data_IF_322114979053
#
_entry.id   IF_322114979053
#
_cell.length_a   1.000
_cell.length_b   1.000
_cell.length_c   1.000
_cell.angle_alpha   90.00
_cell.angle_beta   90.00
_cell.angle_gamma   90.00
#
_symmetry.space_group_name_H-M   'P 1'
#
loop_
_entity.id
_entity.type
_entity.pdbx_description
1 polymer ?
#
# COMPACT_ATOMS: atom_id res chain seq x y z
N UNK A 1 49.63 -9.90 -5.17
CA UNK A 1 49.12 -9.87 -6.51
C UNK A 1 47.62 -9.52 -5.93
N UNK A 2 47.25 -8.28 -5.78
CA UNK A 2 45.71 -7.86 -5.20
C UNK A 2 45.11 -8.38 -6.73
N UNK A 3 44.12 -9.25 -6.53
CA UNK A 3 43.20 -9.52 -7.87
C UNK A 3 41.90 -8.22 -7.54
N UNK A 4 41.98 -7.16 -8.56
CA UNK A 4 40.90 -6.60 -8.62
C UNK A 4 39.58 -7.10 -8.91
N UNK A 5 38.50 -7.17 -8.18
CA UNK A 5 37.28 -8.26 -8.29
C UNK A 5 36.78 -7.49 -9.76
N UNK A 6 36.53 -8.12 -10.49
CA UNK A 6 36.08 -7.87 -11.60
C UNK A 6 34.43 -7.45 -11.44
N UNK A 7 33.63 -6.56 -12.07
CA UNK A 7 32.53 -5.78 -12.06
C UNK A 7 31.18 -6.95 -11.97
N UNK A 8 31.98 -8.37 -12.67
CA UNK A 8 31.23 -10.18 -12.83
C UNK A 8 31.07 -10.10 -10.94
N UNK A 9 31.40 -10.04 -10.29
CA UNK A 9 32.09 -10.85 -8.88
C UNK A 9 31.03 -9.96 -7.80
N UNK A 10 30.16 -9.13 -8.10
CA UNK A 10 28.95 -8.08 -7.19
C UNK A 10 27.83 -8.09 -7.88
N UNK A 11 26.96 -7.83 -6.25
CA UNK A 11 25.71 -7.65 -6.95
C UNK A 11 25.18 -6.34 -6.19
N UNK A 12 24.43 -6.05 -7.09
CA UNK A 12 23.94 -4.45 -7.27
C UNK A 12 22.62 -4.11 -6.48
N UNK A 13 22.66 -3.27 -4.96
CA UNK A 13 21.24 -3.55 -4.40
C UNK A 13 20.87 -1.89 -4.63
N UNK A 14 19.49 -2.06 -5.03
CA UNK A 14 19.34 -0.32 -5.43
C UNK A 14 17.88 -0.14 -4.77
N UNK A 15 16.66 0.87 -4.83
CA UNK A 15 15.57 1.11 -4.65
C UNK A 15 15.41 2.07 -2.83
N UNK A 16 14.20 1.29 -2.30
CA UNK A 16 13.99 1.59 -0.98
C UNK A 16 15.05 1.19 -0.07
N UNK A 17 15.64 1.31 0.16
CA UNK A 17 17.01 1.17 1.42
C UNK A 17 17.99 2.25 1.83
N UNK A 18 18.65 1.60 2.77
CA UNK A 18 19.44 2.69 3.51
C UNK A 18 20.75 3.14 2.98
N UNK A 19 21.05 2.00 2.12
CA UNK A 19 22.25 2.05 1.65
C UNK A 19 22.36 1.16 0.18
N UNK A 20 22.15 1.97 -0.84
CA UNK A 20 21.77 1.47 -2.00
C UNK A 20 23.86 0.98 -2.56
N UNK A 21 24.22 0.33 -3.58
CA UNK A 21 25.29 0.10 -3.78
C UNK A 21 25.80 -1.18 -4.10
N UNK A 22 26.95 -1.03 -4.20
CA UNK A 22 27.50 -2.66 -4.85
C UNK A 22 27.87 -3.80 -3.83
N UNK A 23 27.46 -4.59 -3.24
CA UNK A 23 28.02 -5.30 -2.58
C UNK A 23 28.89 -6.51 -2.65
N UNK A 24 30.34 -6.82 -2.68
CA UNK A 24 30.93 -7.73 -2.89
C UNK A 24 30.59 -9.00 -3.13
N UNK A 25 30.42 -10.51 -3.76
CA UNK A 25 30.09 -11.04 -3.59
C UNK A 25 31.33 -12.20 -3.08
N UNK A 26 31.44 -13.47 -2.11
CA UNK A 26 32.01 -14.03 -1.65
C UNK A 26 31.88 -15.58 -2.62
N UNK A 27 33.04 -16.09 -2.07
CA UNK A 27 33.70 -17.82 -2.84
C UNK A 27 32.20 -18.29 -1.90
N UNK A 28 32.09 -18.07 -0.61
CA UNK A 28 31.40 -18.37 0.63
C UNK A 28 29.81 -18.48 0.34
N UNK A 29 29.78 -17.56 -0.82
CA UNK A 29 28.49 -17.11 -1.16
C UNK A 29 27.39 -15.75 -0.36
N UNK A 30 26.90 -15.15 -0.91
CA UNK A 30 25.81 -14.26 -0.26
C UNK A 30 24.15 -14.43 -0.03
N UNK A 31 24.13 -14.52 0.71
CA UNK A 31 21.64 -14.85 0.97
C UNK A 31 21.62 -13.38 0.37
N UNK A 32 19.98 -13.66 0.03
CA UNK A 32 19.42 -12.41 -0.45
C UNK A 32 18.68 -11.76 1.23
N UNK A 33 18.86 -12.21 1.97
CA UNK A 33 19.07 -12.14 3.63
C UNK A 33 19.94 -11.16 3.77
N UNK A 34 21.34 -11.93 3.71
CA UNK A 34 22.82 -10.99 4.22
C UNK A 34 22.65 -9.64 3.21
N UNK A 35 22.02 -9.53 1.85
CA UNK A 35 22.50 -8.72 0.89
C UNK A 35 21.60 -7.49 1.66
N UNK A 36 20.13 -7.87 2.09
CA UNK A 36 19.54 -6.82 2.37
C UNK A 36 19.91 -6.31 3.94
N UNK A 37 20.03 -7.16 4.47
CA UNK A 37 20.44 -6.95 5.98
C UNK A 37 21.68 -5.93 6.15
N UNK A 38 22.92 -5.99 4.87
CA UNK A 38 23.69 -4.95 4.42
C UNK A 38 23.36 -3.77 3.85
N UNK A 39 22.35 -4.09 3.27
CA UNK A 39 21.62 -2.76 2.54
C UNK A 39 20.90 -1.82 3.20
N UNK A 40 20.11 -2.49 4.37
CA UNK A 40 19.33 -1.72 4.81
C UNK A 40 19.90 -0.50 5.94
N UNK A 41 20.88 -1.10 6.87
CA UNK A 41 21.70 -0.71 7.42
C UNK A 41 20.86 -0.61 8.38
N UNK A 42 20.92 1.13 8.70
CA UNK A 42 19.83 1.41 10.14
C UNK A 42 18.37 2.52 9.40
N UNK A 43 17.95 1.31 8.18
CA UNK A 43 16.81 1.73 7.49
C UNK A 43 15.02 1.75 8.66
N UNK A 44 15.34 1.06 9.49
CA UNK A 44 14.42 1.97 10.92
C UNK A 44 14.68 3.22 10.70
N UNK A 45 15.17 4.07 11.00
CA UNK A 45 15.54 4.99 10.74
C UNK A 45 15.26 6.06 9.56
N UNK A 46 15.45 5.85 8.23
CA UNK A 46 15.24 6.50 7.22
C UNK A 46 14.11 6.24 6.81
N UNK A 47 13.22 5.21 7.26
CA UNK A 47 11.86 5.01 7.39
C UNK A 47 10.68 5.49 7.76
N UNK A 48 11.34 6.41 9.03
CA UNK A 48 10.62 6.97 10.05
C UNK A 48 10.53 8.34 9.35
N UNK A 49 11.49 8.80 8.72
CA UNK A 49 11.60 10.35 7.94
C UNK A 49 10.65 10.85 6.37
N UNK A 50 10.55 10.30 6.31
CA UNK A 50 9.22 9.98 4.90
C UNK A 50 8.13 9.40 4.88
N UNK A 51 7.73 8.48 6.08
CA UNK A 51 6.40 8.30 6.85
C UNK A 51 4.85 9.69 6.53
N UNK A 52 5.04 9.44 5.32
CA UNK A 52 3.40 10.38 5.28
C UNK A 52 2.56 9.81 5.91
N UNK A 53 2.25 10.45 7.31
CA UNK A 53 0.93 9.72 8.13
C UNK A 53 -0.24 9.33 7.66
N UNK A 54 -0.94 8.12 8.20
CA UNK A 54 -1.60 7.11 7.14
C UNK A 54 -0.91 6.91 5.83
N UNK A 55 -0.29 6.56 5.76
CA UNK A 55 0.79 5.23 4.46
C UNK A 55 1.58 4.33 5.19
N UNK A 56 0.84 2.97 5.04
CA UNK A 56 1.22 1.77 5.27
C UNK A 56 2.09 1.22 3.93
N UNK A 57 3.23 1.19 3.47
CA UNK A 57 3.31 0.18 2.37
C UNK A 57 4.11 -1.09 2.43
N UNK A 58 3.60 -1.75 1.22
CA UNK A 58 4.10 -3.42 1.00
C UNK A 58 6.07 -3.41 0.85
N UNK A 59 6.84 -3.64 1.15
CA UNK A 59 7.97 -3.72 0.78
C UNK A 59 8.52 -5.41 0.21
N UNK A 60 8.13 -4.90 -1.18
CA UNK A 60 8.90 -6.01 -2.07
C UNK A 60 10.24 -6.01 -2.85
N UNK A 61 10.97 -7.48 -2.90
CA UNK A 61 12.37 -7.19 -3.52
C UNK A 61 12.04 -8.16 -5.17
N UNK A 62 12.31 -6.94 -5.85
CA UNK A 62 12.71 -7.71 -7.29
C UNK A 62 13.89 -7.93 -7.39
N UNK A 63 14.75 -9.87 -7.75
CA UNK A 63 15.97 -10.06 -8.30
C UNK A 63 15.52 -10.28 -9.42
N UNK A 64 16.87 -9.36 -10.76
CA UNK A 64 16.89 -9.72 -11.71
C UNK A 64 18.60 -10.81 -11.95
N UNK A 65 18.27 -11.73 -12.72
CA UNK A 65 19.40 -12.38 -13.06
C UNK A 65 19.73 -12.88 -14.64
N UNK A 66 20.76 -12.43 -15.04
CA UNK A 66 21.05 -12.62 -16.54
C UNK A 66 20.67 -13.84 -17.26
N UNK A 67 19.33 -13.48 -17.98
CA UNK A 67 18.96 -14.64 -18.85
C UNK A 67 17.53 -15.67 -18.01
N UNK A 68 17.25 -14.38 -17.00
CA UNK A 68 15.97 -14.98 -16.54
C UNK A 68 14.92 -14.16 -15.97
N UNK A 69 13.61 -14.70 -16.21
CA UNK A 69 12.94 -13.57 -15.53
C UNK A 69 13.06 -12.99 -14.29
N UNK A 70 12.78 -11.54 -14.09
CA UNK A 70 12.31 -11.35 -12.40
C UNK A 70 11.85 -11.94 -11.87
N UNK A 71 12.21 -11.99 -10.40
CA UNK A 71 11.37 -12.42 -9.37
C UNK A 71 11.66 -11.55 -8.59
N UNK A 72 9.94 -11.49 -8.16
CA UNK A 72 9.66 -10.74 -7.07
C UNK A 72 8.72 -11.26 -5.52
N UNK A 73 9.45 -11.10 -4.28
CA UNK A 73 9.10 -11.33 -3.26
C UNK A 73 8.61 -10.57 -2.35
N UNK A 74 8.13 -10.80 -1.24
CA UNK A 74 7.83 -9.94 -0.29
C UNK A 74 9.07 -9.91 0.87
N UNK A 75 9.03 -9.12 1.21
CA UNK A 75 10.89 -8.72 1.97
C UNK A 75 10.71 -9.54 3.20
N UNK A 76 9.37 -10.16 3.55
CA UNK A 76 9.48 -11.09 4.45
C UNK A 76 9.70 -12.30 4.47
N UNK A 77 9.24 -12.59 3.07
CA UNK A 77 9.94 -14.38 2.18
C UNK A 77 11.41 -14.10 2.26
N UNK A 78 11.61 -12.79 1.93
CA UNK A 78 13.17 -12.93 1.01
C UNK A 78 14.22 -13.00 2.05
N UNK A 79 13.66 -12.65 3.59
CA UNK A 79 14.43 -12.53 4.79
C UNK A 79 14.64 -13.65 5.47
N UNK A 80 13.42 -14.27 4.95
CA UNK A 80 13.13 -15.69 6.26
C UNK A 80 13.42 -17.12 5.25
N UNK A 81 13.97 -16.68 3.86
CA UNK A 81 14.51 -17.47 3.52
C UNK A 81 15.84 -17.50 3.15
N UNK A 82 16.21 -18.61 2.55
CA UNK A 82 18.35 -18.86 2.09
C UNK A 82 18.41 -18.48 1.04
N UNK A 83 17.78 -17.55 0.27
CA UNK A 83 18.01 -17.83 -1.45
C UNK A 83 18.94 -17.35 -1.51
N UNK A 84 20.08 -18.38 -2.63
CA UNK A 84 21.83 -17.80 -2.63
C UNK A 84 21.52 -16.45 -3.85
N UNK A 85 22.53 -15.53 -3.59
CA UNK A 85 22.96 -15.02 -4.77
C UNK A 85 24.02 -15.52 -5.42
N UNK A 86 23.43 -15.03 -7.13
CA UNK A 86 24.78 -14.99 -7.99
C UNK A 86 25.30 -14.06 -8.31
N UNK A 87 27.01 -13.98 -8.58
CA UNK A 87 27.35 -12.99 -8.88
C UNK A 87 26.97 -11.95 -10.35
N UNK A 88 26.58 -11.05 -10.54
CA UNK A 88 26.04 -10.44 -11.22
C UNK A 88 24.66 -10.24 -10.97
N UNK A 89 23.56 -10.30 -10.05
CA UNK A 89 22.41 -10.60 -9.44
C UNK A 89 22.21 -8.79 -8.96
N UNK A 90 20.95 -8.30 -9.67
CA UNK A 90 20.39 -7.01 -9.45
C UNK A 90 19.14 -7.02 -8.15
N UNK A 91 19.28 -6.39 -7.26
CA UNK A 91 17.85 -6.54 -6.30
C UNK A 91 17.34 -4.77 -5.97
N UNK A 92 16.50 -5.00 -6.77
CA UNK A 92 15.31 -3.71 -6.36
C UNK A 92 14.47 -3.67 -5.31
N UNK A 93 14.41 -3.01 -4.25
CA UNK A 93 13.37 -3.47 -3.48
C UNK A 93 13.06 -1.84 -3.24
N UNK A 94 11.27 -2.29 -3.88
CA UNK A 94 10.35 -1.14 -3.97
C UNK A 94 9.21 -1.19 -2.70
N UNK A 95 9.29 -0.34 -2.71
CA UNK A 95 8.13 0.42 -1.34
C UNK A 95 6.90 1.45 -1.51
N UNK A 96 5.62 0.35 -1.69
CA UNK A 96 5.12 1.01 -2.43
C UNK A 96 3.49 0.57 -1.99
N UNK A 97 2.59 1.37 -1.62
CA UNK A 97 1.44 0.73 -1.17
C UNK A 97 0.53 0.21 -2.01
N UNK A 98 0.16 -0.94 -1.86
CA UNK A 98 -0.82 -1.70 -2.48
C UNK A 98 -2.27 -1.71 -2.45
N UNK A 99 -2.82 -1.11 -2.09
CA UNK A 99 -3.99 -0.77 -1.59
C UNK A 99 -4.77 1.07 -1.06
N UNK A 100 -4.80 2.08 -1.84
CA UNK A 100 -5.29 3.09 -1.74
C UNK A 100 -6.53 3.46 -1.37
N UNK A 101 -6.64 3.90 -0.08
CA UNK A 101 -8.66 4.20 0.01
C UNK A 101 -8.64 6.16 -0.05
N UNK A 102 -10.05 6.41 -0.47
CA UNK A 102 -9.87 7.88 -0.07
C UNK A 102 -11.15 7.74 1.15
N UNK A 103 -11.12 8.90 1.79
CA UNK A 103 -11.66 8.94 2.96
C UNK A 103 -12.34 10.02 2.65
N UNK A 104 -13.29 10.64 3.01
CA UNK A 104 -14.07 11.42 2.06
C UNK A 104 -15.32 12.12 3.52
N UNK A 105 -16.11 13.62 3.54
CA UNK A 105 -17.15 13.69 4.21
C UNK A 105 -16.80 14.24 5.47
N UNK A 106 -17.62 15.26 6.06
CA UNK A 106 -17.09 15.73 7.41
C UNK A 106 -17.53 15.41 8.73
N UNK A 107 -18.32 13.70 8.23
CA UNK A 107 -18.85 12.98 9.38
C UNK A 107 -17.18 11.89 9.45
N UNK A 108 -15.96 11.99 8.58
CA UNK A 108 -14.78 11.41 9.01
C UNK A 108 -14.04 12.66 9.76
N UNK A 109 -13.00 12.27 10.79
CA UNK A 109 -12.13 13.11 11.51
C UNK A 109 -11.08 13.87 10.71
N UNK A 110 -10.38 12.73 10.15
CA UNK A 110 -9.64 12.66 9.13
C UNK A 110 -9.82 12.68 7.71
N UNK A 111 -10.14 13.50 6.97
CA UNK A 111 -10.53 13.24 5.16
C UNK A 111 -8.79 13.39 4.91
N UNK A 112 -8.75 12.25 3.39
CA UNK A 112 -7.60 12.15 2.69
C UNK A 112 -7.43 10.82 2.33
N UNK A 113 -6.58 10.96 1.63
CA UNK A 113 -6.05 9.54 1.03
C UNK A 113 -5.05 9.02 1.71
N UNK A 114 -5.93 6.89 1.72
CA UNK A 114 -4.68 6.42 2.42
C UNK A 114 -4.44 5.18 1.84
N UNK A 115 -2.69 5.20 2.24
CA UNK A 115 -1.91 3.88 2.08
C UNK A 115 -2.22 2.58 2.46
N UNK A 116 -2.14 1.43 1.99
CA UNK A 116 -1.58 0.20 2.83
C UNK A 116 -0.87 -0.86 2.45
N UNK A 117 -0.27 -1.43 3.19
CA UNK A 117 0.62 -2.43 2.08
C UNK A 117 0.27 -3.86 2.01
N UNK A 118 -0.76 -3.91 2.78
CA UNK A 118 -2.47 -5.21 2.77
C UNK A 118 -3.65 -4.80 2.79
N UNK A 119 -5.07 -5.54 2.81
CA UNK A 119 -5.49 -5.56 1.81
C UNK A 119 -6.56 -4.78 2.88
N UNK A 120 -6.86 -3.66 3.55
CA UNK A 120 -7.36 -3.29 4.68
C UNK A 120 -8.89 -3.59 4.82
N UNK A 121 -8.99 -3.94 6.06
CA UNK A 121 -10.99 -3.81 6.18
C UNK A 121 -11.34 -2.29 6.38
N UNK A 122 -12.67 -2.05 6.45
CA UNK A 122 -12.96 -0.51 6.19
C UNK A 122 -12.81 -0.23 7.92
N UNK A 123 -12.92 -0.82 8.78
CA UNK A 123 -12.79 -0.65 9.85
C UNK A 123 -11.26 0.58 10.23
N UNK A 124 -10.31 -0.81 9.48
CA UNK A 124 -9.10 -0.32 9.58
C UNK A 124 -8.63 1.13 8.64
N UNK A 125 -9.26 1.10 7.55
CA UNK A 125 -9.21 2.52 6.90
C UNK A 125 -9.81 3.99 7.92
N UNK A 126 -10.57 3.76 8.26
CA UNK A 126 -11.33 4.90 9.70
C UNK A 126 -10.31 4.86 10.52
N UNK A 127 -9.83 3.89 11.16
CA UNK A 127 -8.85 3.76 12.48
C UNK A 127 -8.08 4.36 11.79
N UNK A 128 -7.01 4.53 11.07
CA UNK A 128 -6.04 5.37 10.05
C UNK A 128 -6.76 6.49 9.83
N UNK A 129 -7.71 6.77 10.01
CA UNK A 129 -8.61 8.54 9.74
C UNK A 129 -8.90 9.14 10.95
N UNK A 130 -8.57 8.61 12.14
CA UNK A 130 -8.99 8.83 13.64
C UNK A 130 -10.34 8.45 13.33
N UNK A 131 -11.03 7.89 13.29
CA UNK A 131 -12.22 7.34 13.76
C UNK A 131 -13.09 8.25 12.65
N UNK A 132 -14.36 8.61 13.48
CA UNK A 132 -15.49 8.88 13.55
C UNK A 132 -15.93 10.56 14.16
N UNK A 133 -15.92 11.91 13.27
CA UNK A 133 -16.07 12.71 14.28
C UNK A 133 -17.05 13.01 15.36
N UNK A 134 -17.06 13.12 16.62
CA UNK A 134 -18.33 12.78 17.30
C UNK A 134 -18.81 13.86 17.52
N UNK A 135 -18.92 14.95 16.58
CA UNK A 135 -19.69 16.23 16.77
C UNK A 135 -20.47 16.48 15.47
N UNK A 136 -20.02 15.69 14.32
CA UNK A 136 -20.36 15.58 12.59
C UNK A 136 -20.85 14.34 12.45
N UNK A 137 -20.17 13.48 12.76
CA UNK A 137 -20.29 12.28 11.46
C UNK A 137 -21.92 11.97 12.38
N UNK A 138 -22.73 11.20 10.89
CA UNK A 138 -23.79 10.28 11.37
C UNK A 138 -23.28 8.79 11.47
N UNK A 139 -23.28 8.13 12.09
CA UNK A 139 -22.33 7.15 12.76
C UNK A 139 -23.38 5.94 11.47
N UNK A 140 -24.96 6.01 11.17
CA UNK A 140 -25.58 5.41 10.90
C UNK A 140 -25.38 5.12 9.35
N UNK A 141 -24.84 5.80 8.86
CA UNK A 141 -24.62 6.22 7.28
C UNK A 141 -22.73 6.40 6.73
N UNK A 142 -22.11 5.28 6.70
CA UNK A 142 -20.90 5.05 6.37
C UNK A 142 -21.03 4.53 5.35
N UNK A 143 -21.08 5.32 3.52
CA UNK A 143 -20.16 4.54 2.46
C UNK A 143 -19.57 4.63 2.04
N UNK A 144 -19.09 3.00 1.14
CA UNK A 144 -18.27 3.02 0.37
C UNK A 144 -18.78 2.55 -0.95
N UNK A 145 -17.87 3.20 -1.88
CA UNK A 145 -18.29 3.26 -3.10
C UNK A 145 -17.04 2.62 -4.00
N UNK A 146 -17.44 1.28 -4.71
CA UNK A 146 -16.63 0.98 -5.16
C UNK A 146 -16.78 0.56 -6.75
N UNK A 147 -15.62 1.08 -7.28
CA UNK A 147 -15.98 0.67 -8.92
C UNK A 147 -15.42 -0.18 -9.51
N UNK A 148 -15.37 -1.27 -10.12
CA UNK A 148 -15.30 -2.47 -10.77
C UNK A 148 -15.26 -2.03 -12.39
N UNK A 149 -14.54 -2.56 -13.17
CA UNK A 149 -14.34 -2.43 -14.93
C UNK A 149 -15.59 -3.99 -15.10
N UNK A 150 -15.28 -4.41 -14.31
CA UNK A 150 -16.15 -5.89 -14.74
C UNK A 150 -17.36 -5.96 -14.06
N UNK A 151 -17.90 -5.67 -12.83
CA UNK A 151 -19.48 -5.52 -12.30
C UNK A 151 -19.98 -4.36 -11.95
N UNK A 152 -19.19 -3.08 -12.64
CA UNK A 152 -19.79 -2.11 -12.43
C UNK A 152 -19.48 -1.03 -11.18
N UNK A 153 -19.95 -0.40 -10.73
CA UNK A 153 -20.00 0.67 -9.42
C UNK A 153 -21.18 -0.03 -8.27
N UNK A 154 -20.36 -0.22 -7.28
CA UNK A 154 -21.22 -0.59 -6.10
C UNK A 154 -21.01 0.09 -4.70
N UNK A 155 -22.40 0.39 -4.58
CA UNK A 155 -22.65 0.70 -2.98
C UNK A 155 -22.85 -0.33 -1.87
N UNK A 156 -21.88 -0.29 -1.09
CA UNK A 156 -22.42 -0.47 0.38
C UNK A 156 -22.97 0.42 1.45
N UNK A 157 -23.17 0.23 2.51
CA UNK A 157 -23.75 1.31 3.71
C UNK A 157 -23.54 0.23 4.91
N UNK A 158 -22.70 1.21 5.30
CA UNK A 158 -22.99 0.51 7.12
C UNK A 158 -22.80 1.31 8.10
N UNK A 159 -24.22 0.51 8.73
CA UNK A 159 -24.54 0.96 10.33
C UNK A 159 -23.79 0.59 11.45
N UNK A 160 -22.67 2.00 11.82
CA UNK A 160 -21.80 1.99 13.16
C UNK A 160 -22.50 2.07 14.21
N UNK A 161 -23.55 2.68 14.41
CA UNK A 161 -24.42 2.14 16.04
C UNK A 161 -24.92 0.95 16.54
N UNK A 162 -24.38 -0.30 14.91
CA UNK A 162 -25.22 -1.63 15.67
C UNK A 162 -23.97 -2.26 15.44
N UNK A 163 -24.04 -2.94 16.84
CA UNK A 163 -22.80 -3.88 16.76
C UNK A 163 -22.78 -4.61 15.49
N UNK A 164 -23.41 -5.21 14.71
CA UNK A 164 -22.98 -5.95 13.67
C UNK A 164 -23.09 -5.23 12.64
N UNK A 165 -23.01 -3.76 12.43
CA UNK A 165 -22.43 -3.08 11.45
C UNK A 165 -21.14 -2.85 11.41
N UNK A 166 -20.53 -2.74 12.64
CA UNK A 166 -19.05 -2.87 13.41
C UNK A 166 -18.18 -3.74 12.93
N UNK A 167 -18.79 -5.06 13.18
CA UNK A 167 -17.99 -6.73 13.14
C UNK A 167 -18.16 -6.23 11.39
N UNK A 168 -19.13 -6.29 10.91
CA UNK A 168 -19.15 -6.00 9.06
C UNK A 168 -18.25 -5.46 8.77
N UNK A 169 -17.70 -4.15 9.31
CA UNK A 169 -16.66 -3.31 8.87
C UNK A 169 -15.62 -3.97 8.92
N UNK A 170 -15.55 -4.66 9.88
CA UNK A 170 -14.18 -5.44 10.28
C UNK A 170 -13.45 -6.88 9.62
N UNK A 171 -14.61 -7.33 8.82
CA UNK A 171 -14.23 -8.28 7.86
C UNK A 171 -14.65 -7.43 6.54
N UNK A 172 -15.04 -6.50 6.01
CA UNK A 172 -15.27 -6.16 4.84
C UNK A 172 -13.40 -5.89 4.26
N UNK A 173 -13.54 -6.23 3.15
CA UNK A 173 -11.71 -5.51 2.42
C UNK A 173 -12.55 -4.41 1.59
N UNK A 174 -11.36 -3.48 1.73
CA UNK A 174 -11.63 -2.47 0.77
C UNK A 174 -10.22 -2.81 0.11
N UNK A 175 -10.84 -2.35 -1.53
CA UNK A 175 -10.00 -2.54 -2.43
C UNK A 175 -9.69 -1.21 -2.91
N UNK A 176 -8.41 -1.25 -3.70
CA UNK A 176 -7.73 -0.58 -4.20
C UNK A 176 -8.42 0.86 -4.79
N UNK A 177 -8.50 2.06 -4.74
CA UNK A 177 -9.15 3.28 -5.26
C UNK A 177 -10.92 3.35 -5.07
N UNK A 178 -10.82 2.81 -3.40
CA UNK A 178 -12.26 2.58 -2.94
C UNK A 178 -12.56 4.29 -2.18
N UNK A 179 -13.98 4.33 -2.53
CA UNK A 179 -13.36 5.79 -1.43
C UNK A 179 -14.75 5.64 -0.65
N UNK A 180 -14.39 5.83 0.73
CA UNK A 180 -14.83 5.87 1.86
C UNK A 180 -15.50 7.07 2.19
N UNK A 181 -16.66 7.43 2.29
CA UNK A 181 -17.43 8.29 2.61
C UNK A 181 -18.59 8.49 4.11
N UNK A 182 -17.73 9.55 4.79
CA UNK A 182 -18.51 9.18 5.98
C UNK A 182 -19.70 10.33 6.36
N UNK A 183 -20.76 10.44 6.16
CA UNK A 183 -22.15 11.05 6.38
C UNK A 183 -21.70 11.83 7.43
N UNK A 184 -22.52 13.44 7.30
CA UNK A 184 -22.56 14.26 8.32
C UNK A 184 -24.11 14.28 8.99
N UNK A 185 -24.27 14.72 9.80
CA UNK A 185 -25.25 15.12 10.47
C UNK A 185 -25.94 16.74 10.30
N UNK A 186 -26.50 17.14 10.24
CA UNK A 186 -28.20 16.40 9.28
C UNK A 186 -27.64 15.70 7.99
N UNK A 187 -28.29 14.88 7.52
CA UNK A 187 -28.38 13.92 6.66
C UNK A 187 -28.16 14.52 4.98
N UNK A 188 -26.82 15.00 4.34
CA UNK A 188 -27.22 15.28 3.12
C UNK A 188 -27.50 14.69 1.88
N UNK A 189 -28.75 14.68 1.69
CA UNK A 189 -29.36 13.14 0.62
C UNK A 189 -28.38 13.06 -0.36
N UNK A 190 -28.20 11.61 0.60
CA UNK A 190 -27.65 10.34 -0.52
C UNK A 190 -27.20 10.81 -2.31
N UNK A 191 -28.39 10.86 -2.77
CA UNK A 191 -28.48 11.80 -4.16
C UNK A 191 -27.70 12.14 -4.88
N UNK A 192 -27.17 13.40 -4.01
CA UNK A 192 -26.25 14.46 -4.30
C UNK A 192 -24.79 14.26 -4.28
N UNK A 193 -24.22 13.17 -3.32
CA UNK A 193 -23.30 12.85 -3.30
C UNK A 193 -22.86 11.95 -4.30
N UNK A 194 -24.06 10.54 -4.45
CA UNK A 194 -24.33 9.76 -5.69
C UNK A 194 -23.96 10.44 -7.09
N UNK A 195 -24.63 11.80 -7.32
CA UNK A 195 -24.36 12.28 -8.17
C UNK A 195 -22.88 12.78 -8.89
N UNK A 196 -22.79 13.81 -7.78
CA UNK A 196 -21.09 14.53 -7.96
C UNK A 196 -20.19 13.20 -8.34
N UNK A 197 -20.06 11.99 -7.09
CA UNK A 197 -19.13 10.62 -7.68
C UNK A 197 -19.84 10.11 -9.25
N UNK A 198 -20.70 9.98 -9.56
CA UNK A 198 -21.17 9.28 -10.48
C UNK A 198 -20.03 10.40 -12.10
N UNK A 199 -20.83 11.69 -12.04
CA UNK A 199 -20.32 12.74 -12.81
C UNK A 199 -19.04 12.54 -12.91
N UNK A 200 -17.82 12.44 -11.96
CA UNK A 200 -16.73 12.47 -11.95
C UNK A 200 -16.15 11.39 -12.52
N UNK A 201 -17.10 10.06 -12.72
CA UNK A 201 -16.94 8.81 -12.62
C UNK A 201 -17.02 8.68 -14.43
N UNK A 202 -17.71 9.47 -14.78
CA UNK A 202 -18.18 9.15 -16.08
C UNK A 202 -17.07 9.89 -17.50
N UNK A 203 -16.07 9.34 -17.76
CA UNK A 203 -15.23 9.46 -18.67
C UNK A 203 -15.72 10.52 -19.74
N UNK A 204 -15.25 11.47 -20.24
CA UNK A 204 -15.72 12.61 -21.07
C UNK A 204 -15.96 12.17 -22.41
N UNK A 205 -16.75 11.28 -22.75
CA UNK A 205 -16.24 10.58 -24.00
C UNK A 205 -17.87 11.05 -24.74
N UNK A 206 -18.37 12.41 -24.96
CA UNK A 206 -19.03 12.47 -26.26
C UNK A 206 -18.57 14.26 -26.87
N UNK A 207 -17.32 13.78 -27.91
CA UNK A 207 -16.94 15.42 -28.15
C UNK A 207 -17.60 14.53 -29.74
N UNK A 208 -18.55 15.08 -30.52
CA UNK A 208 -18.41 15.03 -31.92
C UNK A 208 -19.28 16.50 -32.34
#
# INVERSE_FOLDING_TARGET
VTIAGGSRSSILVTGSVGKPGILPWSPGGLTMAEALTLSMGNASAASSSAAVPGQQTATTVSVYRAGKDPVTLPIASALENAIALQPGDKLIVHSQPTVQALVLGGGATRAGSYGFGEVPSLAQVLAQAQGLNPNAANARHIFVFRQSMKTGSALYDFDFNSGVGILTAQTFPIEDRDIVYVAESPIIPVSRVLNTIFQMALPATIAR
#
